data_IF_456442224313
#
_entry.id   IF_456442224313
#
_cell.length_a   1.000
_cell.length_b   1.000
_cell.length_c   1.000
_cell.angle_alpha   90.00
_cell.angle_beta   90.00
_cell.angle_gamma   90.00
#
_symmetry.space_group_name_H-M   'P 1'
#
loop_
_entity.id
_entity.type
_entity.pdbx_description
1 polymer ?
#
# COMPACT_ATOMS: atom_id res chain seq x y z
N UNK A 1 -23.21 -25.80 24.03
CA UNK A 1 -22.33 -24.76 23.59
C UNK A 1 -21.81 -24.66 24.66
N UNK A 2 -20.20 -24.05 24.28
CA UNK A 2 -19.31 -23.30 25.48
C UNK A 2 -18.40 -22.56 24.70
N UNK A 3 -18.42 -21.32 25.33
CA UNK A 3 -17.40 -20.42 24.68
C UNK A 3 -16.22 -20.26 25.87
N UNK A 4 -15.41 -20.32 25.25
CA UNK A 4 -13.74 -19.99 25.78
C UNK A 4 -12.74 -19.22 24.95
N UNK A 5 -12.01 -18.69 26.18
CA UNK A 5 -11.12 -18.00 25.38
C UNK A 5 -9.38 -18.51 25.96
N UNK A 6 -8.69 -18.51 25.10
CA UNK A 6 -7.02 -18.76 25.18
C UNK A 6 -6.44 -18.05 25.11
N UNK A 7 -5.52 -17.49 25.43
CA UNK A 7 -4.40 -16.49 24.94
C UNK A 7 -3.43 -17.01 24.01
N UNK A 8 -3.44 -16.23 23.05
CA UNK A 8 -2.55 -17.23 21.80
C UNK A 8 -1.07 -16.99 21.85
N UNK A 9 -0.50 -16.16 22.51
CA UNK A 9 1.02 -15.76 23.15
C UNK A 9 1.48 -17.02 24.22
N UNK A 10 0.90 -17.14 24.98
CA UNK A 10 1.56 -18.18 25.99
C UNK A 10 0.73 -19.80 25.92
N UNK A 11 -0.30 -19.62 25.30
CA UNK A 11 -1.19 -20.69 25.14
C UNK A 11 -1.64 -21.67 26.80
N UNK A 12 -1.82 -20.65 27.71
CA UNK A 12 -1.40 -21.75 29.07
C UNK A 12 -2.91 -21.03 29.85
N UNK A 13 -3.21 -19.41 29.55
CA UNK A 13 -4.46 -18.70 30.11
C UNK A 13 -5.57 -18.82 29.41
N UNK A 14 -6.37 -19.68 30.01
CA UNK A 14 -7.36 -20.08 29.41
C UNK A 14 -8.86 -19.96 30.50
N UNK A 15 -9.52 -19.11 29.67
CA UNK A 15 -11.03 -18.50 30.45
C UNK A 15 -12.01 -19.06 29.57
N UNK A 16 -12.86 -19.77 30.38
CA UNK A 16 -14.03 -20.77 30.60
C UNK A 16 -15.58 -19.44 30.99
N UNK A 17 -16.17 -19.76 30.17
CA UNK A 17 -17.46 -18.31 30.51
C UNK A 17 -18.28 -19.25 31.63
N UNK A 18 -18.48 -18.91 32.86
CA UNK A 18 -19.27 -19.37 33.51
C UNK A 18 -20.17 -20.17 33.14
N UNK A 19 -21.07 -19.30 32.78
CA UNK A 19 -22.73 -19.30 31.88
C UNK A 19 -22.57 -19.08 30.45
N UNK A 20 -23.46 -19.52 29.51
CA UNK A 20 -23.20 -19.92 28.08
C UNK A 20 -24.44 -18.22 27.76
N UNK A 21 -23.64 -17.45 26.72
CA UNK A 21 -24.63 -16.43 26.74
C UNK A 21 -25.58 -17.19 25.63
N UNK A 22 -26.98 -16.14 25.56
CA UNK A 22 -28.00 -16.40 25.52
C UNK A 22 -27.46 -16.25 23.79
N UNK A 23 -26.99 -15.94 23.25
CA UNK A 23 -27.16 -15.55 21.96
C UNK A 23 -25.08 -14.93 21.46
N UNK A 24 -24.91 -15.42 20.48
CA UNK A 24 -23.56 -14.86 19.59
C UNK A 24 -24.09 -14.85 18.26
N UNK A 25 -23.36 -13.48 17.94
CA UNK A 25 -23.64 -12.60 17.13
C UNK A 25 -22.46 -12.43 16.42
N UNK A 26 -22.25 -12.85 14.71
CA UNK A 26 -21.44 -13.08 14.07
C UNK A 26 -21.02 -12.03 13.11
N UNK A 27 -20.63 -11.12 12.71
CA UNK A 27 -20.63 -10.46 11.49
C UNK A 27 -19.72 -10.40 10.62
N UNK A 28 -19.97 -10.96 9.49
CA UNK A 28 -18.47 -10.70 8.88
C UNK A 28 -19.37 -9.95 7.14
N UNK A 29 -18.20 -8.53 7.14
CA UNK A 29 -18.34 -7.20 6.18
C UNK A 29 -17.63 -7.42 4.77
N UNK A 30 -18.37 -7.44 3.60
CA UNK A 30 -17.39 -7.47 2.55
C UNK A 30 -17.52 -5.60 2.58
N UNK A 31 -15.98 -5.09 2.14
CA UNK A 31 -15.37 -4.08 2.11
C UNK A 31 -15.68 -3.43 0.98
N UNK A 32 -16.35 -2.57 0.54
CA UNK A 32 -16.75 -2.14 -0.99
C UNK A 32 -15.67 -0.44 -1.05
N UNK A 33 -15.25 -0.80 -2.34
CA UNK A 33 -14.79 1.05 -3.10
C UNK A 33 -16.02 1.70 -3.92
N UNK A 34 -16.72 2.45 -2.72
CA UNK A 34 -17.73 3.23 -3.90
C UNK A 34 -16.67 4.28 -4.71
N UNK A 35 -17.71 4.40 -6.01
CA UNK A 35 -17.22 5.59 -6.74
C UNK A 35 -18.89 6.44 -7.47
N UNK A 36 -19.28 7.69 -6.84
CA UNK A 36 -20.15 8.03 -7.48
C UNK A 36 -19.47 9.25 -8.87
N UNK A 37 -20.56 8.32 -10.20
CA UNK A 37 -20.01 8.85 -11.54
C UNK A 37 -21.13 9.55 -11.39
N UNK A 38 -21.12 10.95 -11.75
CA UNK A 38 -21.95 12.16 -12.02
C UNK A 38 -23.40 11.66 -13.14
N UNK A 39 -23.06 10.92 -14.29
CA UNK A 39 -24.15 10.36 -15.05
C UNK A 39 -24.89 9.18 -14.59
N UNK A 40 -23.86 8.31 -14.15
CA UNK A 40 -23.94 6.84 -13.63
C UNK A 40 -24.51 6.46 -12.44
N UNK A 41 -24.19 7.05 -11.48
CA UNK A 41 -24.67 6.96 -10.04
C UNK A 41 -23.68 6.42 -9.00
N UNK A 42 -23.76 5.43 -8.15
CA UNK A 42 -22.93 5.10 -7.37
C UNK A 42 -22.70 3.47 -7.49
N UNK A 43 -21.17 3.18 -7.79
CA UNK A 43 -21.05 2.02 -8.45
C UNK A 43 -20.47 1.54 -6.92
N UNK A 44 -20.60 0.41 -6.61
CA UNK A 44 -19.32 -0.40 -5.73
C UNK A 44 -18.90 -1.23 -6.35
N UNK A 45 -17.53 -1.29 -5.90
CA UNK A 45 -16.86 -2.83 -6.29
C UNK A 45 -16.31 -3.36 -4.61
N UNK A 46 -16.59 -4.63 -4.89
CA UNK A 46 -15.56 -5.27 -3.21
C UNK A 46 -14.16 -5.07 -3.53
N UNK A 47 -13.66 -4.82 -2.47
CA UNK A 47 -12.03 -4.46 -2.11
C UNK A 47 -11.59 -5.28 -0.59
N UNK A 48 -11.79 -6.63 -0.60
CA UNK A 48 -11.75 -7.24 0.67
C UNK A 48 -12.57 -7.19 1.53
N UNK A 49 -12.38 -8.15 2.44
CA UNK A 49 -13.50 -8.28 3.59
C UNK A 49 -13.01 -7.30 5.07
N UNK A 50 -13.69 -6.84 5.56
CA UNK A 50 -13.43 -5.97 6.86
C UNK A 50 -13.04 -6.98 7.90
N UNK A 51 -12.76 -6.90 9.19
CA UNK A 51 -12.40 -7.75 10.43
C UNK A 51 -13.64 -7.99 10.79
N UNK A 52 -14.29 -9.35 10.74
CA UNK A 52 -15.15 -9.94 11.57
C UNK A 52 -15.21 -9.56 12.84
N UNK A 53 -16.93 -8.94 13.58
CA UNK A 53 -16.72 -8.58 14.41
C UNK A 53 -17.26 -9.64 15.18
N UNK A 54 -17.40 -10.15 16.77
CA UNK A 54 -18.34 -10.86 17.20
C UNK A 54 -18.85 -10.26 18.27
N UNK A 55 -20.22 -10.33 18.61
CA UNK A 55 -20.97 -9.92 19.56
C UNK A 55 -21.72 -10.99 20.60
N UNK A 56 -21.63 -10.83 22.07
CA UNK A 56 -22.39 -11.68 22.90
C UNK A 56 -22.41 -11.09 23.82
N UNK A 57 -23.82 -11.20 24.80
CA UNK A 57 -24.13 -10.71 26.17
C UNK A 57 -24.51 -11.95 26.92
N UNK A 58 -24.39 -11.40 28.39
CA UNK A 58 -24.31 -12.88 29.36
C UNK A 58 -24.29 -12.22 30.69
N UNK A 59 -24.56 -12.99 31.82
CA UNK A 59 -24.95 -12.77 33.36
C UNK A 59 -23.75 -13.92 34.13
N UNK A 60 -23.09 -12.80 34.72
CA UNK A 60 -22.20 -13.73 35.68
C UNK A 60 -22.64 -13.93 36.72
N UNK A 61 -23.41 -14.93 37.54
CA UNK A 61 -24.19 -15.54 38.69
C UNK A 61 -23.13 -15.43 39.79
N UNK A 62 -23.71 -14.70 40.28
CA UNK A 62 -23.00 -14.19 41.88
C UNK A 62 -23.11 -15.75 43.07
N UNK A 63 -22.61 -15.84 44.01
CA UNK A 63 -22.41 -17.05 44.89
C UNK A 63 -23.85 -18.10 45.46
N UNK A 64 -24.82 -17.01 45.53
CA UNK A 64 -26.14 -17.47 45.83
C UNK A 64 -26.88 -18.20 44.72
N UNK A 65 -26.30 -18.27 43.17
CA UNK A 65 -27.08 -19.07 42.05
C UNK A 65 -25.98 -20.07 41.17
N UNK A 66 -25.11 -19.95 42.48
CA UNK A 66 -23.95 -21.11 41.69
C UNK A 66 -23.86 -22.34 40.60
N UNK A 67 -24.87 -22.92 41.34
CA UNK A 67 -25.46 -24.14 41.34
C UNK A 67 -27.09 -23.99 40.39
N UNK A 68 -27.11 -22.91 39.87
CA UNK A 68 -28.31 -23.17 38.36
C UNK A 68 -27.59 -24.05 37.27
N UNK A 69 -28.48 -24.30 36.79
CA UNK A 69 -28.43 -25.45 35.44
C UNK A 69 -27.58 -24.73 34.33
N UNK A 70 -27.56 -23.34 34.35
CA UNK A 70 -27.12 -22.66 33.10
C UNK A 70 -25.53 -22.48 33.38
N UNK A 71 -25.13 -22.34 35.00
CA UNK A 71 -23.64 -22.37 35.53
C UNK A 71 -22.63 -23.48 35.18
N UNK A 72 -22.01 -23.73 34.27
CA UNK A 72 -21.04 -24.73 34.27
C UNK A 72 -19.86 -25.35 34.82
N UNK A 73 -19.36 -23.78 35.28
CA UNK A 73 -17.98 -23.94 36.41
C UNK A 73 -18.06 -22.57 36.85
N UNK A 74 -18.54 -22.15 37.89
CA UNK A 74 -18.51 -21.02 38.86
C UNK A 74 -17.04 -20.19 38.99
N UNK A 75 -17.53 -19.15 39.05
CA UNK A 75 -16.13 -18.33 39.04
C UNK A 75 -17.13 -17.03 39.40
N UNK A 76 -16.46 -16.49 40.45
CA UNK A 76 -16.57 -14.86 40.97
C UNK A 76 -16.45 -14.01 40.19
N UNK A 77 -17.80 -13.09 40.23
CA UNK A 77 -18.14 -12.19 39.16
C UNK A 77 -17.10 -11.01 38.90
N UNK A 78 -16.73 -11.12 40.22
CA UNK A 78 -15.36 -9.59 40.11
C UNK A 78 -13.86 -9.91 39.43
N UNK A 79 -13.67 -11.40 39.45
CA UNK A 79 -12.58 -12.33 38.64
C UNK A 79 -12.68 -12.30 37.43
N UNK A 80 -13.66 -12.81 37.08
CA UNK A 80 -14.62 -13.05 35.67
C UNK A 80 -14.05 -11.14 35.38
N UNK A 81 -14.45 -10.10 35.62
CA UNK A 81 -14.63 -8.96 34.91
C UNK A 81 -12.92 -8.72 35.21
N UNK A 82 -12.29 -8.64 36.26
CA UNK A 82 -10.89 -8.44 36.13
C UNK A 82 -10.35 -9.27 35.12
N UNK A 83 -10.22 -10.77 34.79
CA UNK A 83 -9.95 -11.35 33.60
C UNK A 83 -9.89 -10.37 32.51
N UNK A 84 -11.02 -10.25 31.96
CA UNK A 84 -11.35 -9.92 30.80
C UNK A 84 -10.83 -8.72 30.70
N UNK A 85 -11.22 -7.31 31.67
CA UNK A 85 -10.39 -5.57 31.81
C UNK A 85 -8.83 -5.85 31.84
N UNK A 86 -8.52 -6.82 31.96
CA UNK A 86 -6.79 -6.92 31.70
C UNK A 86 -6.28 -7.24 30.70
N UNK A 87 -6.62 -8.81 29.41
CA UNK A 87 -6.42 -8.66 28.16
C UNK A 87 -7.08 -8.14 27.72
N UNK A 88 -8.38 -6.74 27.77
CA UNK A 88 -8.28 -5.89 27.21
C UNK A 88 -7.79 -4.88 27.00
N UNK A 89 -7.01 -4.45 28.21
CA UNK A 89 -6.05 -3.57 28.81
C UNK A 89 -4.53 -3.31 28.03
N UNK A 90 -4.16 -4.87 28.08
CA UNK A 90 -3.23 -5.20 27.87
C UNK A 90 -2.81 -5.48 25.98
N UNK A 91 -3.90 -5.84 25.38
CA UNK A 91 -4.43 -5.45 23.72
C UNK A 91 -3.92 -7.01 23.92
N UNK A 92 -4.62 -8.27 24.56
CA UNK A 92 -3.68 -9.59 23.97
C UNK A 92 -4.72 -10.02 23.07
N UNK A 93 -4.29 -10.67 22.59
CA UNK A 93 -4.47 -11.71 21.34
C UNK A 93 -5.20 -13.27 21.68
N UNK A 94 -6.36 -13.41 21.94
CA UNK A 94 -7.35 -14.50 22.62
C UNK A 94 -7.89 -15.46 21.25
N UNK A 95 -7.86 -16.81 21.68
CA UNK A 95 -8.88 -17.30 20.54
C UNK A 95 -9.76 -17.94 20.88
N UNK A 96 -11.12 -17.04 20.33
CA UNK A 96 -12.37 -16.84 20.75
C UNK A 96 -12.86 -18.80 20.16
N UNK A 97 -13.04 -19.50 21.05
CA UNK A 97 -14.23 -20.49 20.80
C UNK A 97 -15.16 -20.89 21.15
N UNK A 98 -16.22 -21.28 20.31
CA UNK A 98 -17.57 -21.52 20.70
C UNK A 98 -18.06 -22.90 20.04
N UNK A 99 -18.35 -23.88 21.30
CA UNK A 99 -18.58 -25.42 20.56
C UNK A 99 -19.95 -24.82 19.89
N UNK A 100 -20.46 -26.36 18.82
CA UNK A 100 -21.32 -26.61 17.92
C UNK A 100 -21.58 -25.00 17.46
N UNK A 101 -20.71 -24.39 16.97
CA UNK A 101 -20.62 -23.25 16.03
C UNK A 101 -19.07 -23.20 15.18
N UNK A 102 -19.06 -22.46 14.58
CA UNK A 102 -18.15 -22.21 13.02
C UNK A 102 -17.09 -21.47 13.63
N UNK A 103 -17.38 -20.75 14.85
CA UNK A 103 -16.20 -19.49 15.25
C UNK A 103 -15.43 -20.36 16.36
N UNK A 104 -14.08 -20.44 15.75
CA UNK A 104 -13.11 -20.64 16.58
C UNK A 104 -11.74 -19.61 15.44
N UNK A 105 -11.47 -18.16 16.15
CA UNK A 105 -10.96 -17.54 15.67
C UNK A 105 -10.20 -16.88 16.56
N UNK A 106 -9.32 -16.02 15.94
CA UNK A 106 -8.14 -15.07 16.99
C UNK A 106 -8.42 -14.19 17.32
N UNK A 107 -8.85 -13.77 18.18
CA UNK A 107 -9.55 -11.82 18.36
C UNK A 107 -8.73 -11.02 19.73
N UNK A 108 -9.38 -10.01 19.28
CA UNK A 108 -9.24 -8.41 20.75
C UNK A 108 -10.26 -8.47 21.23
N UNK A 109 -10.37 -7.80 22.48
CA UNK A 109 -11.41 -7.45 23.21
C UNK A 109 -11.85 -6.28 22.56
N UNK A 110 -12.49 -5.79 22.03
CA UNK A 110 -12.95 -4.18 21.40
C UNK A 110 -13.64 -3.52 22.45
N UNK A 111 -14.87 -4.12 23.06
CA UNK A 111 -15.37 -3.34 23.86
C UNK A 111 -15.85 -4.27 24.86
N UNK A 112 -15.96 -4.08 26.31
CA UNK A 112 -16.45 -4.77 27.33
C UNK A 112 -17.25 -4.09 28.53
N UNK A 113 -18.59 -4.32 28.91
CA UNK A 113 -19.09 -3.62 30.03
C UNK A 113 -19.72 -4.63 30.86
N UNK A 114 -19.58 -4.04 31.99
CA UNK A 114 -19.75 -5.28 33.30
C UNK A 114 -20.83 -3.91 34.01
N UNK A 115 -21.83 -4.22 34.48
CA UNK A 115 -23.02 -3.78 35.21
C UNK A 115 -23.24 -4.46 36.30
N UNK A 116 -23.86 -4.32 37.48
CA UNK A 116 -24.43 -5.00 38.36
C UNK A 116 -25.88 -5.27 38.49
N UNK A 117 -26.32 -6.60 38.40
CA UNK A 117 -27.71 -6.84 37.75
C UNK A 117 -27.97 -7.84 38.70
N UNK A 118 -29.48 -7.41 39.46
CA UNK A 118 -29.97 -8.28 40.18
C UNK A 118 -28.95 -8.76 41.38
N UNK A 119 -29.89 -8.46 42.69
CA UNK A 119 -29.28 -8.77 43.94
C UNK A 119 -28.03 -10.47 43.64
N UNK A 120 -27.70 -10.66 45.01
CA UNK A 120 -26.64 -11.51 45.32
C UNK A 120 -25.34 -11.46 44.52
N UNK A 121 -25.00 -10.46 44.04
CA UNK A 121 -23.57 -10.14 43.16
C UNK A 121 -23.32 -10.49 41.72
N UNK A 122 -24.92 -10.45 41.44
CA UNK A 122 -24.71 -10.83 40.16
C UNK A 122 -24.17 -9.70 38.93
N UNK A 123 -23.26 -10.12 37.89
CA UNK A 123 -23.08 -8.96 36.83
C UNK A 123 -23.95 -9.12 35.73
N UNK A 124 -24.58 -8.56 34.84
CA UNK A 124 -24.60 -8.24 33.54
C UNK A 124 -23.72 -7.75 32.54
N UNK A 125 -22.92 -9.03 31.99
CA UNK A 125 -22.09 -8.32 30.78
C UNK A 125 -22.50 -8.52 29.37
N UNK A 126 -21.47 -7.46 28.48
CA UNK A 126 -21.38 -7.09 27.01
C UNK A 126 -20.26 -6.98 26.62
N UNK A 127 -20.13 -8.19 25.63
CA UNK A 127 -18.78 -8.36 24.97
C UNK A 127 -18.48 -8.19 23.54
N UNK A 128 -18.03 -7.01 23.12
CA UNK A 128 -17.44 -7.43 21.68
C UNK A 128 -15.96 -7.85 21.39
N UNK A 129 -16.00 -8.11 20.40
CA UNK A 129 -14.22 -8.93 19.81
C UNK A 129 -14.36 -8.33 18.55
N UNK A 130 -13.17 -8.19 18.01
CA UNK A 130 -12.77 -7.77 16.69
C UNK A 130 -11.73 -9.00 16.35
N UNK A 131 -11.77 -9.28 15.14
CA UNK A 131 -10.59 -10.40 14.99
C UNK A 131 -9.52 -10.02 14.60
N UNK A 132 -8.51 -10.53 15.07
CA UNK A 132 -7.19 -10.08 15.06
C UNK A 132 -6.47 -10.65 13.85
N UNK A 133 -5.79 -9.72 13.16
CA UNK A 133 -5.27 -9.99 11.59
C UNK A 133 -3.97 -9.70 12.15
N UNK A 134 -2.99 -9.95 11.74
CA UNK A 134 -0.91 -9.39 12.00
C UNK A 134 -0.86 -8.84 10.80
N UNK A 135 -0.46 -7.77 10.98
CA UNK A 135 -0.20 -7.00 9.78
C UNK A 135 1.38 -7.29 9.19
N UNK A 136 1.19 -8.21 8.61
CA UNK A 136 2.62 -8.63 7.66
C UNK A 136 2.82 -8.07 6.67
N UNK A 137 3.72 -6.38 7.01
CA UNK A 137 4.30 -5.78 6.37
C UNK A 137 5.64 -6.31 5.64
N UNK A 138 5.00 -6.36 4.36
CA UNK A 138 6.37 -7.27 3.68
C UNK A 138 7.34 -6.03 2.81
N UNK A 139 8.53 -5.95 2.41
CA UNK A 139 9.49 -5.02 1.91
C UNK A 139 9.27 -5.76 0.56
N UNK A 140 9.82 -4.48 -0.49
CA UNK A 140 9.71 -4.82 -1.73
C UNK A 140 10.76 -6.17 -2.20
N UNK A 141 11.66 -6.21 -1.61
CA UNK A 141 12.74 -7.33 -1.47
C UNK A 141 12.19 -8.69 -1.47
N UNK A 142 11.41 -9.04 -0.08
CA UNK A 142 10.28 -10.02 0.90
C UNK A 142 10.17 -10.70 -0.48
N UNK A 143 8.30 -9.44 -1.06
CA UNK A 143 7.56 -9.79 -1.91
C UNK A 143 8.16 -9.66 -3.55
N UNK A 144 9.95 -9.99 -3.76
CA UNK A 144 10.24 -9.82 -5.14
C UNK A 144 9.72 -8.67 -6.44
N UNK A 145 9.47 -8.00 -5.78
CA UNK A 145 8.57 -6.66 -6.49
C UNK A 145 9.33 -6.67 -7.83
N UNK A 146 10.28 -6.32 -7.20
CA UNK A 146 12.16 -5.74 -8.12
C UNK A 146 11.92 -6.52 -9.29
N UNK A 147 11.65 -7.81 -9.23
CA UNK A 147 11.19 -8.45 -11.21
C UNK A 147 10.33 -7.79 -11.45
N UNK A 148 9.43 -7.61 -10.83
CA UNK A 148 8.01 -7.48 -11.78
C UNK A 148 7.75 -5.74 -12.05
N UNK A 149 8.76 -5.02 -11.55
CA UNK A 149 8.89 -3.68 -12.02
C UNK A 149 9.85 -4.16 -13.59
N UNK A 150 9.09 -4.15 -14.60
CA UNK A 150 9.47 -3.82 -16.32
C UNK A 150 10.41 -2.80 -15.75
N UNK A 151 11.97 -3.40 -15.42
CA UNK A 151 12.85 -2.28 -16.18
C UNK A 151 12.67 -1.75 -17.11
N UNK A 152 12.21 -0.47 -17.43
CA UNK A 152 12.31 0.26 -18.47
C UNK A 152 13.27 -0.16 -19.37
N UNK A 153 13.60 0.01 -19.83
CA UNK A 153 14.50 -0.61 -21.01
C UNK A 153 14.68 0.90 -21.39
N UNK A 154 15.65 2.26 -21.06
CA UNK A 154 16.17 2.90 -21.42
C UNK A 154 16.63 2.64 -22.84
N UNK A 155 15.99 3.31 -23.88
CA UNK A 155 16.46 3.22 -25.16
C UNK A 155 18.09 3.65 -25.40
N UNK A 156 18.89 2.89 -25.81
CA UNK A 156 20.21 3.01 -25.56
C UNK A 156 19.56 4.56 -26.52
N UNK A 157 20.39 5.24 -26.15
CA UNK A 157 20.67 6.78 -26.74
C UNK A 157 21.61 6.08 -28.27
N UNK A 158 21.41 6.95 -29.29
CA UNK A 158 21.59 6.48 -30.40
C UNK A 158 23.28 6.62 -30.47
N UNK A 159 24.56 5.27 -30.49
CA UNK A 159 25.84 5.57 -30.54
C UNK A 159 26.43 6.56 -31.68
N UNK A 160 26.48 7.89 -30.90
CA UNK A 160 27.13 8.76 -31.44
C UNK A 160 28.01 8.28 -32.65
N UNK A 161 27.59 8.27 -34.30
CA UNK A 161 29.09 7.90 -35.15
C UNK A 161 30.45 7.93 -34.87
N UNK A 162 31.32 7.30 -34.48
CA UNK A 162 32.66 7.76 -34.59
C UNK A 162 33.28 8.16 -35.26
N UNK A 163 33.33 8.87 -36.25
CA UNK A 163 33.96 9.43 -37.38
C UNK A 163 33.54 10.88 -37.21
N UNK A 164 34.69 11.63 -36.06
CA UNK A 164 35.13 12.77 -35.81
C UNK A 164 36.19 13.27 -37.29
N UNK A 165 35.57 13.31 -37.94
CA UNK A 165 36.74 14.16 -39.20
C UNK A 165 35.88 15.53 -40.06
N UNK A 166 34.49 15.17 -40.45
CA UNK A 166 33.72 16.29 -41.48
C UNK A 166 32.82 15.62 -41.55
N UNK A 167 31.69 16.60 -41.76
CA UNK A 167 30.01 16.56 -42.03
C UNK A 167 29.67 17.21 -43.41
N UNK A 168 28.89 16.56 -44.11
CA UNK A 168 28.33 17.37 -45.15
C UNK A 168 26.87 17.55 -44.54
N UNK A 169 26.55 18.63 -44.78
CA UNK A 169 25.44 19.49 -44.64
C UNK A 169 24.15 18.82 -45.26
N UNK A 170 23.23 18.25 -44.78
CA UNK A 170 22.08 17.98 -45.87
C UNK A 170 21.00 19.21 -45.13
N UNK A 171 20.16 18.36 -46.44
CA UNK A 171 18.94 19.92 -46.54
C UNK A 171 18.14 19.25 -45.34
N UNK A 172 17.61 20.48 -44.14
CA UNK A 172 17.02 20.46 -42.96
C UNK A 172 18.05 20.45 -41.70
N UNK A 173 19.18 20.98 -42.00
CA UNK A 173 20.41 20.61 -40.98
C UNK A 173 20.33 21.83 -39.99
N UNK A 174 20.57 22.24 -38.96
CA UNK A 174 21.05 23.03 -38.89
C UNK A 174 22.11 22.34 -37.58
N UNK A 175 22.96 23.66 -37.55
CA UNK A 175 24.49 23.19 -36.08
C UNK A 175 23.96 22.94 -35.11
N UNK A 176 22.68 22.94 -34.65
CA UNK A 176 22.42 22.58 -33.20
C UNK A 176 22.42 21.04 -33.72
N UNK A 177 21.04 20.59 -34.29
CA UNK A 177 20.93 19.36 -34.61
C UNK A 177 21.86 18.11 -35.10
N UNK A 178 23.30 18.96 -35.56
CA UNK A 178 24.35 18.30 -36.38
C UNK A 178 25.23 17.83 -34.53
N UNK A 179 25.21 18.88 -33.97
CA UNK A 179 26.32 18.83 -32.82
C UNK A 179 25.41 18.10 -31.92
N UNK A 180 23.68 17.74 -31.66
CA UNK A 180 23.27 16.57 -30.72
C UNK A 180 23.84 15.44 -31.59
N UNK A 181 24.03 14.98 -32.99
CA UNK A 181 24.11 14.15 -33.97
C UNK A 181 25.61 13.73 -33.48
N UNK A 182 26.54 14.41 -33.47
CA UNK A 182 28.19 14.26 -33.15
C UNK A 182 28.31 14.26 -31.97
N UNK A 183 28.06 15.04 -30.69
CA UNK A 183 28.48 15.48 -29.56
C UNK A 183 27.43 14.92 -28.64
N UNK A 184 26.27 14.66 -28.45
CA UNK A 184 24.77 13.59 -28.01
C UNK A 184 24.48 14.89 -27.16
N UNK A 185 23.47 14.99 -26.14
CA UNK A 185 23.32 15.73 -25.44
C UNK A 185 22.13 16.84 -26.05
N UNK A 186 22.21 18.05 -25.71
CA UNK A 186 20.91 18.57 -25.31
C UNK A 186 21.77 19.70 -26.99
N UNK A 187 22.91 19.68 -28.05
CA UNK A 187 23.11 20.44 -29.13
C UNK A 187 24.03 21.48 -28.85
N UNK A 188 23.56 21.62 -27.56
CA UNK A 188 24.65 23.49 -27.30
C UNK A 188 25.93 23.48 -27.41
N UNK A 189 26.59 22.30 -27.89
CA UNK A 189 27.78 22.09 -28.54
C UNK A 189 28.61 22.59 -29.90
N UNK A 190 26.95 23.40 -30.46
CA UNK A 190 27.03 23.51 -32.03
C UNK A 190 28.28 24.87 -32.34
N UNK A 191 28.28 25.65 -31.13
CA UNK A 191 28.81 26.88 -30.86
C UNK A 191 30.67 26.50 -31.52
N UNK A 192 31.03 25.81 -30.89
CA UNK A 192 32.41 24.98 -31.54
C UNK A 192 32.33 24.31 -33.15
N UNK A 193 31.13 24.01 -33.66
CA UNK A 193 31.25 23.53 -35.36
C UNK A 193 31.31 24.98 -35.26
N UNK A 194 30.35 25.97 -35.04
CA UNK A 194 30.55 27.61 -35.60
C UNK A 194 32.00 27.87 -36.01
N UNK A 195 32.39 27.88 -34.57
CA UNK A 195 33.81 28.67 -34.88
C UNK A 195 34.94 27.75 -35.46
N UNK A 196 34.64 26.52 -35.34
CA UNK A 196 35.89 25.95 -36.58
C UNK A 196 35.63 26.10 -37.81
N UNK A 197 34.20 26.41 -38.40
CA UNK A 197 34.08 26.64 -39.55
C UNK A 197 33.50 27.61 -40.35
N UNK A 198 33.94 29.18 -39.79
CA UNK A 198 33.81 30.15 -39.22
C UNK A 198 33.89 30.61 -40.74
N UNK A 199 34.73 30.55 -41.66
CA UNK A 199 35.32 30.95 -42.86
C UNK A 199 34.17 30.09 -43.46
N UNK A 200 34.17 29.10 -43.85
CA UNK A 200 33.54 28.32 -44.46
C UNK A 200 32.19 28.54 -44.89
N UNK A 201 31.53 28.71 -43.28
CA UNK A 201 30.18 29.19 -43.29
C UNK A 201 29.40 30.40 -43.78
N UNK A 202 30.48 31.26 -43.69
CA UNK A 202 30.17 33.09 -43.70
C UNK A 202 30.56 33.34 -45.40
N UNK A 203 31.77 32.30 -46.01
CA UNK A 203 31.84 32.48 -47.71
C UNK A 203 30.38 31.67 -48.20
N UNK A 204 29.91 30.39 -47.55
CA UNK A 204 28.60 30.03 -48.28
C UNK A 204 27.69 30.73 -48.28
N UNK A 205 27.44 31.33 -47.18
CA UNK A 205 26.17 32.02 -47.24
C UNK A 205 26.50 33.91 -47.75
N UNK A 206 27.29 34.02 -48.22
CA UNK A 206 27.50 35.04 -49.51
C UNK A 206 27.17 34.44 -50.50
N UNK A 207 27.66 33.35 -51.05
CA UNK A 207 27.29 32.45 -52.05
C UNK A 207 26.03 32.46 -52.46
N UNK A 208 25.37 32.08 -51.46
CA UNK A 208 23.64 32.01 -51.41
C UNK A 208 22.99 33.55 -51.51
N UNK A 209 23.51 34.79 -51.74
CA UNK A 209 23.10 35.81 -51.21
C UNK A 209 22.94 36.27 -50.18
N UNK A 210 24.13 36.14 -48.89
CA UNK A 210 23.42 36.76 -47.74
C UNK A 210 24.19 37.56 -47.64
N UNK A 211 24.12 38.41 -46.23
CA UNK A 211 25.67 39.37 -45.80
C UNK A 211 26.34 38.91 -44.61
N UNK A 212 25.70 37.51 -44.32
CA UNK A 212 26.47 37.02 -43.25
C UNK A 212 25.58 35.77 -43.28
N UNK A 213 26.09 34.74 -42.28
CA UNK A 213 25.35 33.22 -42.09
C UNK A 213 25.02 33.75 -40.73
N UNK A 214 24.40 35.03 -40.06
CA UNK A 214 23.79 34.94 -39.13
C UNK A 214 24.32 34.25 -37.67
N UNK A 215 25.55 34.23 -37.33
CA UNK A 215 26.41 33.28 -36.74
C UNK A 215 26.20 31.89 -36.52
N UNK A 216 25.94 31.11 -37.78
CA UNK A 216 25.62 29.52 -38.18
C UNK A 216 24.23 29.31 -38.17
N UNK A 217 23.09 30.42 -38.14
CA UNK A 217 21.82 29.90 -38.41
C UNK A 217 21.81 29.85 -39.73
N UNK A 218 22.23 30.03 -40.98
CA UNK A 218 22.51 29.96 -42.40
C UNK A 218 23.77 28.73 -42.96
N UNK A 219 23.23 27.37 -43.09
CA UNK A 219 24.18 26.71 -43.18
C UNK A 219 23.39 25.76 -44.45
N UNK A 220 24.12 25.42 -46.07
CA UNK A 220 23.97 25.27 -47.12
C UNK A 220 23.88 23.62 -47.29
N UNK A 221 22.87 22.65 -47.24
CA UNK A 221 23.08 21.34 -48.32
C UNK A 221 23.99 21.31 -49.18
N UNK A 222 25.46 20.80 -48.84
CA UNK A 222 26.70 20.32 -49.84
C UNK A 222 27.69 20.64 -48.87
N UNK A 223 27.68 21.81 -48.08
CA UNK A 223 28.82 22.35 -47.05
C UNK A 223 29.30 20.94 -46.44
N UNK A 224 30.80 21.06 -46.44
CA UNK A 224 31.46 20.11 -45.57
C UNK A 224 31.79 21.08 -44.49
N UNK A 225 31.68 20.75 -43.17
CA UNK A 225 31.86 21.10 -41.97
C UNK A 225 32.77 19.77 -41.12
N UNK A 226 33.94 20.78 -40.72
CA UNK A 226 35.07 19.82 -39.70
C UNK A 226 33.96 19.98 -38.03
N UNK A 227 34.27 18.91 -37.72
CA UNK A 227 33.43 18.19 -36.56
C UNK A 227 34.49 18.51 -35.37
N UNK A 228 34.99 19.33 -34.47
CA UNK A 228 36.22 19.27 -34.46
C UNK A 228 35.86 18.24 -32.25
N UNK A 229 36.95 18.78 -32.22
CA UNK A 229 36.52 17.38 -30.44
C UNK A 229 36.05 18.32 -29.27
#
# INVERSE_FOLDING_TARGET
>A
MDVSLTEVENGKSKFIFPSLPEEVSGRNRTNYQSYDILSYGEVKIPKGMKLTEISFEGIFFGEAKKNESIVKQWIKPAECEKILKNWQEKGTVLRLMVTETNINIDVTISDFECTDYGGYGNKKYSLEFVQYRSLKVYTTDELKIVKFVKKTVTRPAAAAPKNKGSYTVKSGDNLWSIARKFYGGSGSTWTKIYSANKSTIESTARRYGRSSSDNGHWIYPGTVLVIPN
#
